data_IF_840325948208
#
_entry.id   IF_840325948208
#
_cell.length_a   1.000
_cell.length_b   1.000
_cell.length_c   1.000
_cell.angle_alpha   90.00
_cell.angle_beta   90.00
_cell.angle_gamma   90.00
#
_symmetry.space_group_name_H-M   'P 1'
#
loop_
_entity.id
_entity.type
_entity.pdbx_description
1 polymer ?
#
# COMPACT_ATOMS: atom_id res chain seq x y z
N UNK A 1 50.19 0.31 31.92
CA UNK A 1 48.90 0.09 32.53
C UNK A 1 47.19 1.26 31.66
N UNK A 2 47.86 2.42 31.44
CA UNK A 2 47.21 3.35 30.52
C UNK A 2 46.81 3.14 29.49
N UNK A 3 47.30 2.50 28.54
CA UNK A 3 47.72 2.24 26.86
C UNK A 3 46.36 1.35 26.66
N UNK A 4 46.10 0.22 27.65
CA UNK A 4 45.73 -1.16 27.29
C UNK A 4 43.75 -0.41 27.57
N UNK A 5 43.53 0.21 28.25
CA UNK A 5 42.57 0.68 29.41
C UNK A 5 42.12 1.62 28.18
N UNK A 6 43.04 2.75 27.71
CA UNK A 6 41.96 3.79 26.30
C UNK A 6 41.76 3.09 25.01
N UNK A 7 42.61 1.74 24.44
CA UNK A 7 41.79 1.12 24.00
C UNK A 7 40.76 0.54 24.22
N UNK A 8 40.28 -0.35 25.69
CA UNK A 8 39.01 -0.79 25.35
C UNK A 8 38.10 0.22 25.53
N UNK A 9 38.43 1.56 25.81
CA UNK A 9 36.95 2.32 26.04
C UNK A 9 36.68 2.91 24.90
N UNK A 10 37.83 3.21 23.29
CA UNK A 10 37.73 3.23 22.13
C UNK A 10 36.87 1.98 21.73
N UNK A 11 37.37 0.83 22.06
CA UNK A 11 36.39 -0.30 21.53
C UNK A 11 34.65 -0.30 22.01
N UNK A 12 34.73 -0.31 23.06
CA UNK A 12 32.83 0.49 23.41
C UNK A 12 32.32 1.70 23.07
N UNK A 13 33.00 3.04 22.22
CA UNK A 13 32.44 3.73 22.14
C UNK A 13 32.32 3.04 20.56
N UNK A 14 32.84 2.40 19.59
CA UNK A 14 32.66 2.32 18.43
C UNK A 14 31.30 1.17 18.56
N UNK A 15 31.50 0.04 19.44
CA UNK A 15 30.14 -0.76 19.84
C UNK A 15 28.73 0.40 19.95
N UNK A 16 29.16 1.85 20.20
CA UNK A 16 27.34 1.98 20.17
C UNK A 16 27.27 3.12 19.02
N UNK A 17 27.85 2.87 18.19
CA UNK A 17 28.01 3.94 16.75
C UNK A 17 26.71 3.08 15.67
N UNK A 18 26.66 1.60 15.84
CA UNK A 18 25.92 0.62 15.30
C UNK A 18 24.16 0.55 15.23
N UNK A 19 23.89 1.43 15.76
CA UNK A 19 22.06 1.37 15.87
C UNK A 19 21.88 1.92 14.29
N UNK A 20 22.17 0.84 13.49
CA UNK A 20 21.44 1.10 12.15
C UNK A 20 20.13 1.33 11.90
N UNK A 21 19.99 2.49 11.72
CA UNK A 21 18.35 2.97 11.48
C UNK A 21 17.69 2.40 10.45
N UNK A 22 17.25 0.88 10.97
CA UNK A 22 16.20 0.40 10.21
C UNK A 22 14.85 0.81 10.45
N UNK A 23 14.39 1.76 9.48
CA UNK A 23 13.31 2.31 9.66
C UNK A 23 12.34 1.44 9.33
N UNK A 24 11.90 0.91 10.51
CA UNK A 24 10.38 -0.33 10.79
C UNK A 24 9.20 1.17 10.40
N UNK A 25 9.02 1.35 8.63
CA UNK A 25 8.00 1.76 8.27
C UNK A 25 6.36 0.96 8.87
N UNK A 26 6.04 1.88 10.12
CA UNK A 26 4.96 1.25 10.42
C UNK A 26 3.78 0.90 9.25
N UNK A 27 3.24 -0.09 9.22
CA UNK A 27 2.27 -0.73 7.74
C UNK A 27 1.18 0.20 7.99
N UNK A 28 0.69 1.12 6.99
CA UNK A 28 0.21 1.21 6.52
C UNK A 28 -1.54 1.01 7.11
N UNK A 29 -2.20 1.77 7.69
CA UNK A 29 -3.42 1.56 8.23
C UNK A 29 -3.73 0.58 7.46
N UNK A 30 -4.23 1.48 6.16
CA UNK A 30 -5.14 0.39 5.42
C UNK A 30 -4.57 -1.03 4.74
N UNK A 31 -3.41 -1.21 5.41
CA UNK A 31 -2.97 -2.33 4.78
C UNK A 31 -3.03 -3.15 5.94
N UNK A 32 -3.30 -2.91 7.06
CA UNK A 32 -3.46 -3.27 9.08
C UNK A 32 -4.91 -4.17 8.68
N UNK A 33 -5.07 -5.72 8.81
CA UNK A 33 -6.22 -6.54 9.23
C UNK A 33 -6.59 -6.43 10.49
N UNK A 34 -6.19 -6.05 11.19
CA UNK A 34 -6.55 -6.07 12.62
C UNK A 34 -7.09 -4.62 13.13
N UNK A 35 -7.34 -3.87 12.40
CA UNK A 35 -7.92 -2.47 12.06
C UNK A 35 -9.30 -2.32 11.58
N UNK A 36 -10.36 -1.61 11.98
CA UNK A 36 -11.89 -1.34 11.19
C UNK A 36 -11.88 -0.87 9.86
N UNK A 37 -13.06 -1.67 9.29
CA UNK A 37 -12.57 -1.05 8.00
C UNK A 37 -12.47 0.20 7.74
N UNK A 38 -13.53 1.26 8.41
CA UNK A 38 -13.31 2.34 8.70
C UNK A 38 -12.26 3.44 8.46
N UNK A 39 -11.48 2.99 9.80
CA UNK A 39 -10.20 3.54 9.63
C UNK A 39 -9.27 3.20 8.51
N UNK A 40 -9.32 1.80 7.97
CA UNK A 40 -8.80 1.55 6.62
C UNK A 40 -9.15 1.89 5.37
N UNK A 41 -10.53 2.85 5.42
CA UNK A 41 -10.88 3.10 3.96
C UNK A 41 -10.68 4.58 4.08
N UNK A 42 -10.50 5.46 5.78
CA UNK A 42 -10.11 6.76 5.29
C UNK A 42 -8.73 7.17 5.50
N UNK A 43 -8.01 6.46 6.12
CA UNK A 43 -6.65 6.29 5.29
C UNK A 43 -6.20 6.06 4.16
N UNK A 44 -6.29 5.41 3.43
CA UNK A 44 -6.43 4.64 2.41
C UNK A 44 -7.33 6.21 1.19
N UNK A 45 -8.44 6.79 1.48
CA UNK A 45 -8.73 7.92 0.70
C UNK A 45 -8.08 9.11 1.25
N UNK A 46 -7.12 9.21 2.07
CA UNK A 46 -6.39 10.69 2.41
C UNK A 46 -5.13 10.52 1.47
N UNK A 47 -4.75 9.23 1.24
CA UNK A 47 -3.95 9.16 0.32
C UNK A 47 -4.02 9.09 -1.03
N UNK A 48 -5.07 9.30 -1.32
CA UNK A 48 -5.47 9.23 -3.21
C UNK A 48 -5.42 10.72 -3.34
N UNK A 49 -5.15 10.85 -4.74
CA UNK A 49 -5.76 11.63 -4.95
C UNK A 49 -6.77 12.07 -5.80
N UNK A 50 -7.34 13.26 -6.14
CA UNK A 50 -8.58 13.38 -6.69
C UNK A 50 -9.07 13.09 -8.50
N UNK A 51 -7.95 12.54 -8.80
CA UNK A 51 -7.45 11.74 -9.76
C UNK A 51 -8.23 10.31 -9.99
N UNK A 52 -7.13 9.87 -9.11
CA UNK A 52 -7.44 8.30 -8.68
C UNK A 52 -8.53 8.15 -8.36
N UNK A 53 -8.90 9.09 -7.14
CA UNK A 53 -10.61 8.52 -6.82
C UNK A 53 -12.06 8.40 -7.97
N UNK A 54 -11.72 9.64 -9.19
CA UNK A 54 -12.78 9.39 -10.04
C UNK A 54 -12.32 8.56 -11.44
N UNK A 55 -10.89 8.58 -10.77
CA UNK A 55 -10.63 7.04 -12.50
C UNK A 55 -11.15 5.84 -12.22
N UNK A 56 -11.85 5.75 -13.61
CA UNK A 56 -12.83 4.27 -13.35
C UNK A 56 -11.89 2.84 -13.01
N UNK A 57 -11.73 1.90 -11.81
CA UNK A 57 -11.22 1.08 -11.28
C UNK A 57 -10.73 0.02 -12.40
N UNK A 58 -11.51 0.13 -13.61
CA UNK A 58 -11.25 -0.49 -14.72
C UNK A 58 -12.16 0.42 -15.84
N UNK A 59 -11.28 -0.09 -17.06
CA UNK A 59 -11.46 0.47 -18.28
C UNK A 59 -12.55 0.01 -19.08
N UNK A 60 -14.43 0.69 -18.42
CA UNK A 60 -15.61 -0.01 -19.26
C UNK A 60 -15.39 -0.10 -21.00
N UNK A 61 -14.83 -1.20 -21.29
CA UNK A 61 -14.55 -0.36 -23.18
C UNK A 61 -13.89 -1.48 -23.92
N UNK A 62 -13.52 -2.68 -22.77
CA UNK A 62 -13.28 -3.73 -24.09
C UNK A 62 -14.25 -4.71 -24.51
N UNK A 63 -15.41 -4.03 -24.86
CA UNK A 63 -16.74 -4.71 -25.57
C UNK A 63 -17.09 -6.00 -24.80
N UNK A 64 -18.23 -5.77 -23.68
CA UNK A 64 -18.58 -6.71 -23.62
C UNK A 64 -19.39 -7.56 -24.83
N UNK A 65 -18.84 -9.17 -24.81
CA UNK A 65 -18.84 -9.17 -25.67
C UNK A 65 -19.89 -10.03 -26.11
N UNK A 66 -20.13 -10.13 -27.46
CA UNK A 66 -21.44 -10.60 -28.70
C UNK A 66 -22.57 -11.72 -27.74
N UNK A 67 -23.75 -10.71 -27.15
CA UNK A 67 -25.04 -10.97 -26.89
C UNK A 67 -25.78 -10.99 -28.60
N UNK A 68 -25.93 -11.95 -29.45
CA UNK A 68 -25.77 -11.72 -30.24
C UNK A 68 -27.98 -12.04 -30.57
N UNK A 69 -28.76 -10.72 -30.66
CA UNK A 69 -30.29 -11.07 -30.60
C UNK A 69 -31.00 -11.87 -32.05
N UNK A 70 -31.17 -12.98 -31.71
CA UNK A 70 -31.88 -13.14 -32.68
C UNK A 70 -33.48 -12.97 -33.00
N UNK A 71 -34.07 -12.20 -33.56
CA UNK A 71 -35.39 -12.17 -33.86
C UNK A 71 -36.08 -12.98 -34.93
N UNK A 72 -36.61 -14.44 -34.05
CA UNK A 72 -37.63 -14.76 -35.01
C UNK A 72 -38.90 -14.38 -34.88
N UNK A 73 -39.80 -14.10 -35.80
CA UNK A 73 -41.04 -14.03 -36.04
C UNK A 73 -41.58 -12.56 -35.23
N UNK A 74 -41.22 -11.84 -35.91
CA UNK A 74 -42.04 -10.27 -35.20
C UNK A 74 -43.10 -10.49 -35.38
N UNK A 75 -44.23 -10.16 -35.00
CA UNK A 75 -45.56 -9.93 -35.45
C UNK A 75 -46.17 -8.89 -34.97
N UNK A 76 -45.99 -7.90 -35.93
CA UNK A 76 -47.19 -6.60 -35.21
C UNK A 76 -48.29 -7.04 -35.71
N UNK A 77 -48.79 -6.25 -34.46
CA UNK A 77 -50.47 -6.30 -34.63
C UNK A 77 -51.20 -5.57 -34.77
#
# INVERSE_FOLDING_TARGET
>A
MQTKTLLFIVFILLIYSEKSFCQFTELPIYKDINQPVEERVKDLLSRMTLEEKIEPLFPFGFGLSYTIFEFNNLKFR
#
